data_IF_308048122798
#
_entry.id   IF_308048122798
#
_cell.length_a   1.000
_cell.length_b   1.000
_cell.length_c   1.000
_cell.angle_alpha   90.00
_cell.angle_beta   90.00
_cell.angle_gamma   90.00
#
_symmetry.space_group_name_H-M   'P 1'
#
loop_
_entity.id
_entity.type
_entity.pdbx_description
1 polymer ?
#
# COMPACT_ATOMS: atom_id res chain seq x y z
N UNK A 1 18.08 -2.79 -2.79
CA UNK A 1 17.08 -2.22 -2.92
C UNK A 1 17.07 -1.10 -2.60
N UNK A 2 16.76 -0.06 -3.40
CA UNK A 2 16.90 1.45 -3.11
C UNK A 2 15.72 1.92 -2.08
N UNK A 3 15.26 2.01 -1.15
CA UNK A 3 13.89 2.48 -0.63
C UNK A 3 13.77 3.90 -0.57
N UNK A 4 13.10 5.23 -0.97
CA UNK A 4 13.02 6.34 -0.67
C UNK A 4 13.47 6.88 0.72
N UNK A 5 12.46 5.87 2.13
CA UNK A 5 12.66 6.50 2.97
C UNK A 5 12.60 5.17 4.10
N UNK A 6 13.66 5.43 5.17
CA UNK A 6 13.97 4.04 6.22
C UNK A 6 12.12 3.70 6.62
N UNK A 7 11.17 4.38 6.52
CA UNK A 7 9.53 3.60 6.77
C UNK A 7 8.95 3.52 5.81
N UNK A 8 9.48 3.20 4.52
CA UNK A 8 8.92 3.23 3.00
C UNK A 8 8.22 1.94 3.37
N UNK A 9 7.00 1.88 3.06
CA UNK A 9 6.14 0.64 2.33
C UNK A 9 5.88 0.26 0.98
N UNK A 10 6.09 -1.09 0.54
CA UNK A 10 5.73 -1.23 -0.74
C UNK A 10 4.27 -1.33 -1.34
N UNK A 11 3.30 -1.72 -0.34
CA UNK A 11 1.85 -2.47 -0.22
C UNK A 11 1.14 -1.39 -0.80
N UNK A 12 1.52 0.05 -0.98
CA UNK A 12 0.45 0.81 -1.63
C UNK A 12 0.42 0.21 -3.26
N UNK A 13 1.45 0.61 -3.56
CA UNK A 13 2.08 0.13 -4.75
C UNK A 13 1.19 -0.96 -5.39
N UNK A 14 1.39 -2.06 -5.00
CA UNK A 14 1.11 -3.26 -5.62
C UNK A 14 0.56 -4.46 -5.08
N UNK A 15 -0.41 -3.70 -3.85
CA UNK A 15 -1.84 -4.83 -3.49
C UNK A 15 -2.95 -3.78 -3.08
N UNK A 16 -4.31 -4.52 -2.83
CA UNK A 16 -5.23 -4.21 -2.57
C UNK A 16 -5.92 -5.09 -1.54
N UNK A 17 -6.37 -5.27 -0.48
CA UNK A 17 -7.11 -6.37 0.16
C UNK A 17 -8.56 -5.75 0.32
N UNK A 18 -9.31 -6.97 -0.22
CA UNK A 18 -10.94 -6.42 -0.33
C UNK A 18 -11.78 -7.25 0.59
N UNK A 19 -12.85 -6.93 1.28
CA UNK A 19 -13.26 -7.61 2.23
C UNK A 19 -14.95 -7.91 1.51
N UNK A 20 -15.36 -8.87 2.48
CA UNK A 20 -16.25 -10.32 1.54
C UNK A 20 -17.58 -9.30 0.94
N UNK A 21 -17.89 -8.37 0.87
CA UNK A 21 -18.91 -7.30 0.40
C UNK A 21 -18.00 -6.02 -0.42
N UNK A 22 -16.48 -6.69 -0.80
CA UNK A 22 -16.19 -5.85 -2.09
C UNK A 22 -15.68 -4.27 -1.52
N UNK A 23 -15.37 -4.01 0.25
CA UNK A 23 -15.03 -2.24 0.37
C UNK A 23 -13.40 -3.14 0.29
N UNK A 24 -12.22 -1.75 0.70
CA UNK A 24 -10.95 -2.18 -0.09
C UNK A 24 -9.50 -1.10 1.09
N UNK A 25 -8.86 -2.40 1.25
CA UNK A 25 -7.63 -1.65 1.98
C UNK A 25 -6.68 -1.52 1.35
N UNK A 26 -5.73 -0.75 1.60
CA UNK A 26 -4.37 -0.51 0.88
C UNK A 26 -3.40 -1.70 1.14
N UNK A 27 -3.85 -2.51 2.57
CA UNK A 27 -3.31 -3.79 2.80
C UNK A 27 -3.68 -4.16 3.98
N UNK A 28 -3.96 -5.73 4.47
CA UNK A 28 -4.95 -6.11 5.43
C UNK A 28 -4.93 -5.75 6.59
N UNK A 29 -3.63 -5.39 7.36
CA UNK A 29 -3.38 -4.61 8.47
C UNK A 29 -3.73 -2.76 8.62
N UNK A 30 -3.79 -2.71 7.07
CA UNK A 30 -4.60 -0.82 7.19
C UNK A 30 -5.76 -0.26 8.01
N UNK A 31 -5.67 0.52 8.67
CA UNK A 31 -7.40 0.75 10.03
C UNK A 31 -7.75 1.13 8.58
N UNK A 32 -7.62 2.15 7.74
CA UNK A 32 -9.02 2.69 6.99
C UNK A 32 -8.44 1.97 5.57
N UNK A 33 -10.44 2.06 5.34
CA UNK A 33 -10.73 1.49 4.31
C UNK A 33 -10.42 2.64 3.09
N UNK A 34 -10.11 2.35 1.70
CA UNK A 34 -10.15 3.10 0.64
C UNK A 34 -11.46 4.34 0.32
N UNK A 35 -11.16 5.52 0.22
CA UNK A 35 -12.64 6.20 0.18
C UNK A 35 -12.43 6.88 -1.25
N UNK A 36 -13.69 7.57 -2.17
CA UNK A 36 -13.63 8.52 -3.20
C UNK A 36 -13.45 9.98 -2.56
N UNK A 37 -13.72 10.76 -3.50
CA UNK A 37 -13.46 11.93 -3.35
C UNK A 37 -14.40 12.78 -2.33
N UNK A 38 -15.60 11.86 -2.71
CA UNK A 38 -16.46 12.66 -1.61
C UNK A 38 -16.72 11.93 -0.06
N UNK A 39 -15.83 11.01 -0.07
CA UNK A 39 -15.65 10.43 1.18
C UNK A 39 -16.66 8.87 1.54
N UNK A 40 -16.73 8.98 0.59
CA UNK A 40 -17.59 7.15 0.34
C UNK A 40 -16.63 6.29 0.11
N UNK A 41 -16.78 5.19 0.91
CA UNK A 41 -16.21 3.55 0.35
C UNK A 41 -16.03 3.17 -1.31
N UNK A 42 -14.75 2.89 -1.54
CA UNK A 42 -14.79 2.08 -2.82
C UNK A 42 -15.24 0.46 -2.96
N UNK A 43 -16.09 0.29 -3.81
CA UNK A 43 -16.24 -0.77 -3.48
C UNK A 43 -15.97 -1.74 -5.00
N UNK A 44 -15.32 -2.92 -5.11
CA UNK A 44 -14.59 -3.58 -6.43
C UNK A 44 -15.84 -4.50 -6.99
N UNK A 45 -17.05 -4.23 -6.63
CA UNK A 45 -18.54 -4.21 -7.15
C UNK A 45 -19.01 -2.76 -8.45
N UNK A 46 -18.70 -2.18 -8.10
CA UNK A 46 -19.09 -0.67 -8.88
C UNK A 46 -17.57 0.70 -9.15
N UNK A 47 -16.50 -0.40 -8.84
CA UNK A 47 -15.25 0.58 -8.91
C UNK A 47 -14.05 -0.49 -9.77
N UNK A 48 -13.58 0.08 -10.73
CA UNK A 48 -12.46 -1.22 -10.87
C UNK A 48 -11.44 -0.87 -10.18
N UNK A 49 -10.36 -1.86 -10.34
CA UNK A 49 -9.01 -1.95 -9.85
C UNK A 49 -8.16 -0.84 -10.10
N UNK A 50 -7.98 -0.18 -10.97
CA UNK A 50 -7.09 0.84 -11.87
C UNK A 50 -7.75 1.86 -10.99
N UNK A 51 -9.14 1.86 -11.16
CA UNK A 51 -9.55 3.23 -10.34
C UNK A 51 -8.99 3.47 -9.23
N UNK A 52 -9.34 2.54 -8.52
CA UNK A 52 -9.03 2.49 -7.19
C UNK A 52 -7.57 2.62 -6.18
N UNK A 53 -6.69 2.11 -7.72
CA UNK A 53 -5.08 2.46 -7.27
C UNK A 53 -4.79 3.58 -7.78
N UNK A 54 -5.24 4.32 -8.38
CA UNK A 54 -5.22 5.89 -8.95
C UNK A 54 -6.02 6.67 -8.62
N UNK A 55 -7.17 6.62 -7.37
CA UNK A 55 -7.59 7.49 -6.67
C UNK A 55 -6.84 8.72 -5.75
N UNK A 56 -7.06 9.19 -5.14
CA UNK A 56 -6.53 10.89 -4.29
C UNK A 56 -6.43 10.02 -3.10
N UNK A 57 -7.00 8.97 -2.63
CA UNK A 57 -6.81 8.17 -1.32
C UNK A 57 -5.17 7.08 -1.42
N UNK A 58 -5.20 6.64 -2.51
CA UNK A 58 -4.07 5.75 -2.67
C UNK A 58 -2.81 6.87 -2.86
N UNK A 59 -3.06 8.06 -3.87
CA UNK A 59 -2.11 8.91 -4.32
C UNK A 59 -1.28 9.38 -2.67
N UNK A 60 -1.92 9.94 -2.40
CA UNK A 60 -1.85 10.78 -0.99
C UNK A 60 -1.13 9.77 0.30
N UNK A 61 -1.48 8.36 0.12
CA UNK A 61 -0.95 7.76 0.72
C UNK A 61 0.64 7.08 0.27
N UNK A 62 0.50 6.87 -1.00
CA UNK A 62 2.08 6.99 -1.40
C UNK A 62 2.53 8.32 -1.32
N UNK A 63 2.17 9.34 -1.24
CA UNK A 63 2.96 10.31 -0.93
C UNK A 63 3.64 10.71 0.60
N UNK A 64 3.03 10.37 1.38
CA UNK A 64 3.40 9.97 2.84
C UNK A 64 4.68 9.19 2.74
N UNK A 65 4.15 7.87 2.21
CA UNK A 65 5.43 7.15 2.20
C UNK A 65 6.34 7.91 1.95
N UNK A 66 6.46 8.58 0.37
CA UNK A 66 7.81 9.05 -0.23
C UNK A 66 8.11 10.57 0.39
N UNK A 67 7.24 10.81 1.44
CA UNK A 67 8.23 12.36 2.29
C UNK A 67 8.39 11.93 3.50
N UNK A 68 8.30 10.34 3.96
CA UNK A 68 9.30 10.30 5.00
C UNK A 68 7.72 10.07 6.47
N UNK A 69 7.06 10.09 6.18
CA UNK A 69 5.92 9.86 7.06
C UNK A 69 5.57 8.70 7.67
N UNK A 70 4.98 8.32 8.78
CA UNK A 70 4.87 7.19 9.01
C UNK A 70 3.09 7.59 8.86
N UNK A 71 2.23 7.02 8.33
CA UNK A 71 0.96 7.43 8.35
C UNK A 71 -0.06 6.25 8.96
N UNK A 72 -0.75 7.53 9.56
CA UNK A 72 -1.41 6.45 10.68
C UNK A 72 -2.41 5.42 10.24
N UNK A 73 -3.06 5.18 9.50
CA UNK A 73 -3.44 3.95 9.39
C UNK A 73 -2.72 2.75 9.30
N UNK A 74 -1.03 3.04 8.90
CA UNK A 74 -0.40 2.02 9.03
C UNK A 74 -0.02 1.53 10.60
N UNK A 75 -0.82 1.93 11.52
CA UNK A 75 -0.50 2.41 13.10
C UNK A 75 -0.21 0.77 13.43
N UNK A 76 -0.57 -0.30 12.83
CA UNK A 76 -0.23 -1.44 13.86
C UNK A 76 1.21 -2.05 13.49
N UNK A 77 1.80 -2.18 12.31
CA UNK A 77 3.30 -1.75 11.87
C UNK A 77 4.24 -1.33 12.89
N UNK A 78 3.87 0.43 13.03
CA UNK A 78 4.55 1.07 13.49
C UNK A 78 4.73 0.44 15.16
N UNK A 79 3.48 0.12 15.51
CA UNK A 79 3.30 -0.12 16.84
C UNK A 79 4.35 -1.91 16.68
N UNK A 80 4.17 -2.66 16.46
CA UNK A 80 5.69 -3.94 16.09
C UNK A 80 6.85 -3.22 16.10
N UNK A 81 6.74 -2.64 15.15
CA UNK A 81 8.43 -2.03 14.61
C UNK A 81 8.59 -1.17 16.52
N UNK A 82 7.88 -0.44 17.28
CA UNK A 82 8.34 -0.14 18.07
C UNK A 82 8.56 -1.08 19.45
N UNK A 83 7.49 -1.94 19.27
CA UNK A 83 7.98 -3.00 20.28
C UNK A 83 9.34 -3.99 19.68
N UNK A 84 10.07 -3.38 18.96
CA UNK A 84 11.35 -4.48 18.76
C UNK A 84 11.07 -5.76 17.53
N UNK A 85 9.69 -5.68 17.08
CA UNK A 85 9.47 -6.94 16.13
C UNK A 85 9.32 -6.37 15.09
N UNK A 86 9.39 -7.75 13.71
CA UNK A 86 9.22 -6.98 12.65
C UNK A 86 7.74 -7.60 11.76
N UNK A 87 7.74 -5.63 11.46
CA UNK A 87 6.16 -5.67 10.77
C UNK A 87 6.10 -6.34 9.70
N UNK A 88 4.84 -6.31 8.96
CA UNK A 88 4.44 -6.65 7.79
C UNK A 88 5.14 -5.83 7.05
N UNK A 89 5.32 -4.36 7.25
CA UNK A 89 6.02 -3.71 5.87
C UNK A 89 7.51 -4.39 5.74
N UNK A 90 8.16 -4.36 6.66
CA UNK A 90 9.43 -5.18 6.86
C UNK A 90 9.87 -6.72 6.15
N UNK A 91 8.58 -7.57 6.10
CA UNK A 91 8.70 -8.60 5.70
C UNK A 91 8.31 -8.55 4.33
N UNK A 92 7.46 -7.88 4.05
CA UNK A 92 6.98 -7.29 2.38
C UNK A 92 8.84 -6.78 1.76
N UNK A 93 8.70 -6.00 2.14
CA UNK A 93 10.17 -5.36 1.65
C UNK A 93 11.20 -6.32 1.60
N UNK A 94 11.85 -6.83 2.21
CA UNK A 94 12.56 -8.58 2.33
C UNK A 94 12.39 -9.26 1.31
N UNK A 95 11.06 -9.82 1.37
CA UNK A 95 10.90 -10.61 0.55
C UNK A 95 10.90 -10.35 -0.70
N UNK A 96 10.59 -8.98 -1.05
CA UNK A 96 10.39 -8.35 -2.87
C UNK A 96 11.80 -7.30 -3.09
N UNK A 97 12.58 -7.33 -2.11
CA UNK A 97 14.05 -6.99 -2.53
C UNK A 97 14.51 -7.55 -3.76
N UNK A 98 14.57 -8.62 -4.39
CA UNK A 98 15.16 -9.28 -5.20
C UNK A 98 14.46 -8.60 -6.71
N UNK A 99 12.87 -8.41 -6.80
CA UNK A 99 11.94 -8.02 -7.90
C UNK A 99 12.08 -6.49 -7.94
N UNK A 100 12.77 -6.04 -7.01
CA UNK A 100 11.79 -3.94 -6.59
C UNK A 100 13.42 -3.41 -6.88
N UNK A 101 14.44 -3.96 -7.35
CA UNK A 101 16.32 -3.75 -7.00
C UNK A 101 16.08 -2.25 -7.79
N UNK A 102 15.84 -2.04 -8.77
CA UNK A 102 15.76 -0.88 -9.58
C UNK A 102 14.53 -0.08 -9.71
N UNK A 103 13.27 0.00 -8.89
CA UNK A 103 12.69 0.76 -9.53
C UNK A 103 12.68 1.76 -9.13
N UNK A 104 12.23 2.85 -9.86
CA UNK A 104 12.12 4.34 -8.90
C UNK A 104 10.31 4.62 -8.70
N UNK A 105 10.34 5.21 -7.30
CA UNK A 105 9.00 5.18 -6.49
C UNK A 105 8.60 6.76 -7.03
N UNK A 106 6.96 6.57 -7.30
CA UNK A 106 6.35 8.17 -7.31
C UNK A 106 4.80 7.51 -6.89
N UNK A 107 4.20 9.06 -6.97
CA UNK A 107 2.70 8.83 -6.33
C UNK A 107 1.89 8.06 -7.03
N UNK A 108 2.53 7.28 -8.52
CA UNK A 108 1.87 6.45 -9.57
C UNK A 108 2.08 5.34 -9.17
N UNK A 109 0.38 3.60 -9.77
CA UNK A 109 0.85 2.47 -8.72
C UNK A 109 2.10 1.97 -10.34
N UNK A 110 2.33 1.09 -9.71
CA UNK A 110 3.33 0.27 -10.78
C UNK A 110 2.65 -0.94 -11.46
N UNK A 111 1.89 -1.06 -12.35
CA UNK A 111 0.78 -2.27 -12.47
C UNK A 111 1.46 -3.38 -13.04
N UNK A 112 2.75 -3.74 -13.71
CA UNK A 112 3.37 -4.68 -14.00
C UNK A 112 3.59 -5.44 -12.91
N UNK A 113 3.99 -4.91 -11.64
CA UNK A 113 4.10 -5.25 -10.02
C UNK A 113 2.80 -6.20 -9.50
N UNK A 114 1.48 -5.38 -9.73
CA UNK A 114 0.07 -5.94 -9.18
C UNK A 114 -0.17 -7.31 -9.91
N UNK A 115 0.15 -7.12 -11.41
CA UNK A 115 -0.28 -8.35 -12.01
C UNK A 115 0.96 -9.79 -11.72
N UNK A 116 2.28 -9.42 -11.21
CA UNK A 116 2.93 -10.32 -10.75
C UNK A 116 2.76 -10.83 -9.38
N UNK A 117 2.02 -9.87 -8.67
CA UNK A 117 1.75 -10.46 -7.03
C UNK A 117 0.73 -10.88 -6.82
N UNK A 118 -0.58 -10.50 -7.81
CA UNK A 118 -1.67 -11.05 -7.80
C UNK A 118 -1.50 -12.54 -8.62
N UNK A 119 -0.83 -12.79 -9.77
CA UNK A 119 -0.50 -14.31 -9.62
C UNK A 119 0.43 -15.48 -9.00
N UNK A 120 1.16 -14.14 -8.02
CA UNK A 120 2.28 -15.22 -7.07
C UNK A 120 1.22 -15.41 -5.32
#
# INVERSE_FOLDING_TARGET
>A
MNIPQPKFCVLPWISLEASPIGTVRPCCLADDEIVDDQGNKFSLMTADFAEIQNSKHMRKLRNEFLSGQTPQTCRKCWNEESAGRTSKRMHTLDRLKHILLDQSWTEDAKPLMFLDLKLG
#
